data_IF_570263784663
#
_entry.id   IF_570263784663
#
_cell.length_a   1.000
_cell.length_b   1.000
_cell.length_c   1.000
_cell.angle_alpha   90.00
_cell.angle_beta   90.00
_cell.angle_gamma   90.00
#
_symmetry.space_group_name_H-M   'P 1'
#
loop_
_entity.id
_entity.type
_entity.pdbx_description
1 polymer ?
#
# COMPACT_ATOMS: atom_id res chain seq x y z
N UNK A 1 12.32 9.21 -8.05
CA UNK A 1 12.56 9.00 -6.58
C UNK A 1 12.57 7.90 -5.90
N UNK A 2 13.50 6.98 -5.23
CA UNK A 2 12.69 5.97 -5.00
C UNK A 2 12.84 6.36 -3.17
N UNK A 3 11.25 6.09 -2.89
CA UNK A 3 10.73 6.52 -1.04
C UNK A 3 11.09 5.03 -0.40
N UNK A 4 11.10 4.71 0.79
CA UNK A 4 10.89 3.91 1.54
C UNK A 4 9.46 4.87 2.23
N UNK A 5 8.72 3.76 2.10
CA UNK A 5 7.17 4.55 2.33
C UNK A 5 6.94 3.82 3.82
N UNK A 6 6.27 4.75 4.75
CA UNK A 6 5.81 3.90 6.24
C UNK A 6 4.24 4.65 6.10
N UNK A 7 3.07 3.24 6.33
CA UNK A 7 1.70 4.04 6.31
C UNK A 7 1.06 3.18 7.29
N UNK A 8 0.01 4.09 7.76
CA UNK A 8 -1.24 3.49 9.00
C UNK A 8 -2.61 2.66 8.17
N UNK A 9 -2.77 1.25 8.24
CA UNK A 9 -3.75 1.02 7.44
C UNK A 9 -5.56 1.14 8.23
N UNK A 10 -6.20 1.91 7.02
CA UNK A 10 -7.48 1.90 7.60
C UNK A 10 -8.29 0.71 7.64
N UNK A 11 -8.31 -0.23 8.76
CA UNK A 11 -8.62 -1.74 9.19
C UNK A 11 -9.95 -1.79 8.66
N UNK A 12 -10.92 -1.02 8.68
CA UNK A 12 -12.52 -0.79 8.05
C UNK A 12 -12.39 -1.22 6.96
N UNK A 13 -11.54 -0.27 6.15
CA UNK A 13 -11.35 -0.53 4.68
C UNK A 13 -10.79 -1.45 4.06
N UNK A 14 -9.89 -2.50 4.72
CA UNK A 14 -8.94 -3.26 4.06
C UNK A 14 -9.60 -4.40 3.25
N UNK A 15 -10.55 -4.78 3.62
CA UNK A 15 -11.72 -6.19 2.45
C UNK A 15 -12.13 -4.73 1.14
N UNK A 16 -12.58 -3.61 1.18
CA UNK A 16 -12.69 -2.89 -0.19
C UNK A 16 -11.36 -2.37 -0.72
N UNK A 17 -10.35 -2.57 -0.05
CA UNK A 17 -9.14 -2.20 -0.66
C UNK A 17 -8.70 -3.33 -1.52
N UNK A 18 -8.40 -4.71 -0.97
CA UNK A 18 -8.36 -5.41 -1.33
C UNK A 18 -9.20 -5.94 -2.52
N UNK A 19 -10.63 -5.32 -2.19
CA UNK A 19 -11.29 -5.79 -3.45
C UNK A 19 -11.06 -5.03 -4.90
N UNK A 20 -10.81 -3.52 -4.75
CA UNK A 20 -10.53 -2.59 -5.25
C UNK A 20 -8.98 -3.06 -5.98
N UNK A 21 -7.91 -3.74 -5.79
CA UNK A 21 -6.77 -4.23 -5.81
C UNK A 21 -7.43 -5.25 -6.87
N UNK A 22 -7.77 -6.12 -6.96
CA UNK A 22 -8.12 -7.33 -7.61
C UNK A 22 -9.15 -7.50 -8.68
N UNK A 23 -10.00 -6.38 -8.74
CA UNK A 23 -11.21 -6.11 -9.48
C UNK A 23 -10.94 -5.13 -10.71
N UNK A 24 -9.82 -4.60 -10.84
CA UNK A 24 -9.33 -3.56 -11.93
C UNK A 24 -9.33 -1.91 -11.32
N UNK A 25 -10.45 -1.95 -10.75
CA UNK A 25 -10.64 -0.82 -10.05
C UNK A 25 -9.28 0.48 -9.64
N UNK A 26 -8.00 -0.27 -9.19
CA UNK A 26 -6.99 0.55 -9.27
C UNK A 26 -6.54 -0.02 -10.27
N UNK A 27 -5.90 -1.23 -11.05
CA UNK A 27 -5.31 -1.49 -12.00
C UNK A 27 -5.35 -0.76 -13.35
N UNK A 28 -6.58 -0.68 -13.40
CA UNK A 28 -6.85 0.55 -14.85
C UNK A 28 -6.86 1.80 -14.61
N UNK A 29 -6.10 2.48 -13.33
CA UNK A 29 -5.96 3.84 -13.38
C UNK A 29 -5.04 4.24 -14.09
N UNK A 30 -5.09 5.18 -14.80
CA UNK A 30 -3.68 5.86 -15.37
C UNK A 30 -3.18 7.16 -14.70
N UNK A 31 -2.15 7.46 -14.51
CA UNK A 31 -1.02 6.44 -15.15
C UNK A 31 -0.33 5.90 -14.27
N UNK A 32 -1.02 5.59 -12.67
CA UNK A 32 -0.12 4.60 -12.04
C UNK A 32 -0.57 3.73 -11.38
N UNK A 33 -1.94 2.90 -12.07
CA UNK A 33 -2.85 2.12 -11.61
C UNK A 33 -2.01 1.01 -11.22
N UNK A 34 -1.36 0.44 -11.98
CA UNK A 34 -0.37 -1.01 -11.49
C UNK A 34 0.67 -0.75 -11.18
N UNK A 35 1.14 0.44 -11.01
CA UNK A 35 2.34 0.56 -10.67
C UNK A 35 1.85 0.49 -8.60
N UNK A 36 0.80 1.25 -8.51
CA UNK A 36 -0.03 0.90 -6.97
C UNK A 36 -0.07 -0.51 -6.18
N UNK A 37 -0.85 -1.35 -7.57
CA UNK A 37 -1.04 -2.76 -7.41
C UNK A 37 0.10 -3.39 -6.98
N UNK A 38 1.36 -3.12 -7.73
CA UNK A 38 2.70 -3.80 -7.69
C UNK A 38 3.07 -3.71 -6.14
N UNK A 39 3.09 -2.16 -5.30
CA UNK A 39 3.65 -1.43 -4.99
C UNK A 39 3.07 -2.31 -3.63
N UNK A 40 1.92 -2.12 -3.47
CA UNK A 40 1.19 -3.08 -2.23
C UNK A 40 0.88 -4.42 -2.27
N UNK A 41 1.23 -5.22 -4.03
CA UNK A 41 2.14 -6.85 -3.30
C UNK A 41 3.45 -6.84 -3.17
N UNK A 42 4.16 -5.74 -3.06
CA UNK A 42 5.79 -5.92 -2.31
C UNK A 42 5.23 -5.31 -0.98
N UNK A 43 4.65 -4.70 -0.53
CA UNK A 43 4.39 -4.16 1.15
C UNK A 43 4.60 -5.28 2.05
N UNK A 44 4.65 -4.81 2.79
CA UNK A 44 5.40 -6.08 4.38
C UNK A 44 4.23 -5.19 5.12
N UNK A 45 4.01 -5.98 6.12
CA UNK A 45 3.31 -5.33 7.72
C UNK A 45 4.55 -5.58 8.54
N UNK A 46 4.41 -4.15 8.86
CA UNK A 46 5.67 -4.22 10.20
C UNK A 46 4.99 -4.63 11.43
N UNK A 47 4.09 -3.88 11.69
CA UNK A 47 3.06 -4.25 13.00
C UNK A 47 1.94 -3.97 13.29
N UNK A 48 0.66 -4.19 14.03
CA UNK A 48 -0.62 -4.26 13.95
C UNK A 48 -1.25 -3.81 12.99
N UNK A 49 -0.56 -2.18 12.70
CA UNK A 49 -1.49 -1.78 11.77
C UNK A 49 -0.56 -1.12 10.89
N UNK A 50 1.02 -0.47 10.45
CA UNK A 50 1.80 -0.38 9.89
C UNK A 50 2.23 -0.88 9.01
N UNK A 51 2.32 -0.36 7.74
CA UNK A 51 2.82 -1.10 6.63
C UNK A 51 4.02 -0.53 6.07
N UNK A 52 5.14 -1.01 5.62
CA UNK A 52 6.32 -0.75 4.69
C UNK A 52 6.24 -1.00 3.57
N UNK A 53 6.72 -0.40 2.25
CA UNK A 53 7.47 -0.77 1.62
C UNK A 53 8.06 0.37 0.58
N UNK A 54 8.37 0.52 -0.93
CA UNK A 54 9.24 1.09 -1.78
C UNK A 54 8.63 1.08 -2.82
N UNK A 55 8.96 2.61 -2.78
CA UNK A 55 7.49 3.12 -4.26
C UNK A 55 9.13 4.42 -5.03
N UNK A 56 8.73 4.04 -6.25
CA UNK A 56 9.60 5.34 -7.34
C UNK A 56 8.57 6.42 -7.83
N UNK A 57 8.80 7.47 -7.48
CA UNK A 57 8.04 8.68 -7.83
C UNK A 57 8.56 9.48 -8.02
N UNK A 58 7.90 10.43 -9.41
CA UNK A 58 8.72 11.32 -9.48
C UNK A 58 8.00 12.83 -9.13
N UNK A 59 7.15 12.90 -8.99
CA UNK A 59 6.38 14.20 -8.18
C UNK A 59 6.85 14.89 -7.39
N UNK A 60 6.80 16.91 -7.59
CA UNK A 60 7.38 17.15 -6.63
C UNK A 60 7.28 17.01 -4.78
N UNK A 61 6.12 17.04 -4.71
CA UNK A 61 5.26 15.86 -3.30
C UNK A 61 5.45 14.55 -3.61
N UNK A 62 6.08 14.19 -2.60
CA UNK A 62 6.20 12.53 -2.69
C UNK A 62 4.76 12.05 -2.98
N UNK A 63 4.57 10.89 -4.06
CA UNK A 63 3.53 10.15 -3.74
C UNK A 63 1.78 10.80 -4.07
N UNK A 64 1.88 11.94 -4.22
CA UNK A 64 0.78 12.86 -4.43
C UNK A 64 -0.15 12.52 -5.17
N UNK A 65 -0.12 11.85 -6.57
CA UNK A 65 -1.21 11.30 -6.98
C UNK A 65 -1.70 9.79 -6.62
N UNK A 66 -0.98 9.37 -6.55
CA UNK A 66 -1.35 7.99 -5.59
C UNK A 66 -2.08 8.16 -4.22
N UNK A 67 -1.95 9.30 -3.62
CA UNK A 67 -2.29 9.51 -2.40
C UNK A 67 -3.94 9.94 -2.64
N UNK A 68 -4.12 10.95 -3.65
CA UNK A 68 -4.64 11.72 -4.20
C UNK A 68 -6.20 10.64 -4.77
N UNK A 69 -5.60 9.98 -5.59
CA UNK A 69 -6.60 8.54 -6.08
C UNK A 69 -6.39 7.26 -5.20
N UNK A 70 -5.71 7.18 -4.61
CA UNK A 70 -6.04 5.45 -3.69
C UNK A 70 -5.62 5.53 -2.25
N UNK A 71 -4.14 6.18 -1.96
CA UNK A 71 -3.89 5.90 -0.35
C UNK A 71 -4.50 6.86 0.36
N UNK A 72 -5.30 7.92 -0.03
CA UNK A 72 -5.83 8.18 1.48
C UNK A 72 -7.05 7.98 1.64
N UNK A 73 -7.91 6.96 0.73
CA UNK A 73 -8.74 6.40 0.89
C UNK A 73 -8.37 5.28 2.14
N UNK A 74 -7.51 4.46 2.14
CA UNK A 74 -7.58 2.96 2.67
C UNK A 74 -6.32 3.11 3.36
N UNK A 75 -5.31 3.81 3.48
CA UNK A 75 -4.35 4.05 4.36
C UNK A 75 -4.16 5.64 5.11
N UNK A 76 -3.58 6.10 5.86
CA UNK A 76 -3.21 7.30 6.66
C UNK A 76 -2.00 7.17 7.44
N UNK A 77 -1.61 8.52 7.97
CA UNK A 77 -0.16 9.02 8.74
C UNK A 77 1.04 8.35 7.37
N UNK A 78 0.62 8.76 6.04
CA UNK A 78 1.67 8.29 5.09
C UNK A 78 2.90 8.52 5.37
N UNK A 79 4.69 8.68 5.16
CA UNK A 79 5.16 8.82 5.54
C UNK A 79 6.18 8.07 4.54
N UNK A 80 7.11 9.35 3.90
CA UNK A 80 7.97 9.02 2.95
C UNK A 80 9.60 9.51 3.41
N UNK A 81 10.59 8.77 3.26
CA UNK A 81 12.10 8.69 3.35
C UNK A 81 13.05 8.61 2.23
N UNK A 82 13.18 9.62 1.53
CA UNK A 82 13.88 9.56 0.23
C UNK A 82 15.45 8.25 0.52
N UNK A 83 15.40 7.52 -0.69
CA UNK A 83 16.43 6.47 -0.08
C UNK A 83 17.23 6.39 -1.81
N UNK A 84 18.15 5.36 -1.51
CA UNK A 84 19.01 5.17 -3.21
C UNK A 84 19.20 4.51 -3.83
N UNK A 85 18.67 3.14 -2.97
CA UNK A 85 18.44 2.02 -3.34
C UNK A 85 17.17 1.17 -2.96
N UNK A 86 16.86 0.25 -2.93
CA UNK A 86 15.90 -0.87 -2.61
C UNK A 86 16.75 -1.99 -1.76
N UNK A 87 16.63 -1.76 -0.89
CA UNK A 87 17.12 -3.11 0.90
C UNK A 87 16.28 -4.18 1.05
N UNK A 88 17.17 -5.02 1.37
CA UNK A 88 16.31 -6.25 1.71
C UNK A 88 16.33 -5.40 3.69
N UNK A 89 15.84 -4.71 3.89
CA UNK A 89 15.50 -4.30 5.15
C UNK A 89 13.72 -4.16 5.72
N UNK A 90 13.52 -4.67 5.16
CA UNK A 90 12.00 -4.50 5.47
C UNK A 90 11.14 -5.80 6.16
N UNK A 91 11.30 -5.81 7.53
CA UNK A 91 11.12 -7.34 8.49
C UNK A 91 9.76 -7.68 8.59
N UNK A 92 8.57 -7.53 8.02
CA UNK A 92 7.27 -8.07 8.00
C UNK A 92 7.04 -8.91 7.62
N UNK A 93 5.74 -9.12 7.41
CA UNK A 93 5.03 -10.47 7.00
C UNK A 93 4.13 -9.79 5.73
N UNK A 94 3.85 -10.67 4.37
CA UNK A 94 3.30 -10.04 3.20
C UNK A 94 1.82 -9.02 3.89
N UNK A 95 2.09 -7.99 3.46
CA UNK A 95 0.67 -7.57 3.31
C UNK A 95 -0.20 -8.03 2.42
N UNK A 96 0.09 -8.31 1.05
CA UNK A 96 -1.17 -8.98 0.39
C UNK A 96 -2.07 -10.08 0.79
N UNK A 97 -0.75 -10.93 2.15
CA UNK A 97 -1.30 -12.36 1.83
C UNK A 97 -2.04 -12.15 3.53
N UNK A 98 -1.81 -10.74 4.47
CA UNK A 98 -2.58 -10.62 5.05
C UNK A 98 -4.23 -9.85 4.18
N UNK A 99 -3.93 -9.19 3.33
CA UNK A 99 -5.32 -8.82 2.97
C UNK A 99 -5.93 -9.83 2.08
N UNK A 100 -5.23 -10.40 1.60
CA UNK A 100 -6.86 -12.37 0.83
C UNK A 100 -6.88 -13.29 2.42
N UNK A 101 -6.28 -12.88 3.56
CA UNK A 101 -6.82 -13.90 4.56
C UNK A 101 -8.02 -12.91 5.42
N UNK A 102 -8.06 -11.62 5.42
CA UNK A 102 -8.46 -10.49 6.11
C UNK A 102 -9.85 -10.72 4.87
N UNK A 103 -9.79 -10.64 4.08
CA UNK A 103 -11.29 -11.06 3.10
C UNK A 103 -12.36 -11.75 3.16
N UNK A 104 -11.69 -12.82 2.84
CA UNK A 104 -12.22 -14.13 2.81
C UNK A 104 -12.65 -14.94 4.53
N UNK A 105 -11.70 -14.13 5.37
CA UNK A 105 -12.59 -14.88 6.56
C UNK A 105 -13.75 -13.47 7.49
N UNK A 106 -14.51 -14.39 7.31
CA UNK A 106 -15.98 -13.39 7.55
C UNK A 106 -15.89 -13.17 9.24
N UNK A 107 -15.39 -14.14 9.81
CA UNK A 107 -14.92 -13.60 11.53
C UNK A 107 -13.99 -12.82 11.74
N UNK A 108 -12.87 -11.99 11.14
CA UNK A 108 -12.07 -10.93 10.90
C UNK A 108 -13.00 -9.68 10.55
N UNK A 109 -12.97 -9.05 12.31
CA UNK A 109 -14.27 -7.87 12.00
C UNK A 109 -12.96 -7.13 12.58
N UNK A 110 -12.95 -5.56 12.38
CA UNK A 110 -11.76 -4.54 12.54
C UNK A 110 -12.85 -3.85 14.10
#
# INVERSE_FOLDING_TARGET
>A
MLYKVKAKINKIKMKDFYTALTDGSIADQEPDGPDIVNAMQKAVKTDPDTLEWYETCHCDTPLEHERDTVYDKYLHDIETTLVYEIKDDLGGISFWDCLETWHFDDTYTF
#
